data_IF_386084224650
#
_entry.id   IF_386084224650
#
_cell.length_a   1.000
_cell.length_b   1.000
_cell.length_c   1.000
_cell.angle_alpha   90.00
_cell.angle_beta   90.00
_cell.angle_gamma   90.00
#
_symmetry.space_group_name_H-M   'P 1'
#
loop_
_entity.id
_entity.type
_entity.pdbx_description
1 polymer ?
#
# COMPACT_ATOMS: atom_id res chain seq x y z
N UNK A 1 7.56 -15.43 3.90
CA UNK A 1 7.76 -15.14 2.29
C UNK A 1 7.46 -16.12 1.62
N UNK A 2 6.85 -16.89 1.68
CA UNK A 2 5.91 -18.17 0.86
C UNK A 2 4.23 -17.19 1.08
N UNK A 3 3.92 -16.37 2.10
CA UNK A 3 2.44 -15.96 1.61
C UNK A 3 2.40 -15.01 0.94
N UNK A 4 3.19 -14.05 1.11
CA UNK A 4 3.31 -12.43 0.57
C UNK A 4 3.41 -12.62 -1.28
N UNK A 5 4.06 -13.84 -1.29
CA UNK A 5 4.26 -13.58 -3.27
C UNK A 5 3.16 -14.78 -3.96
N UNK A 6 2.26 -14.83 -2.51
CA UNK A 6 0.74 -16.13 -3.15
C UNK A 6 -0.28 -15.04 -3.24
N UNK A 7 -0.59 -13.78 -2.72
CA UNK A 7 -1.93 -12.65 -3.42
C UNK A 7 -1.98 -12.22 -4.44
N UNK A 8 -1.05 -11.84 -4.68
CA UNK A 8 -0.74 -11.81 -6.47
C UNK A 8 -1.42 -13.08 -7.18
N UNK A 9 -0.29 -14.09 -7.32
CA UNK A 9 -0.77 -15.18 -7.63
C UNK A 9 -1.86 -15.71 -7.25
N UNK A 10 -2.52 -15.40 -6.21
CA UNK A 10 -3.66 -16.27 -5.70
C UNK A 10 -4.90 -15.41 -6.70
N UNK A 11 -4.88 -14.04 -6.35
CA UNK A 11 -5.82 -12.84 -7.57
C UNK A 11 -5.89 -13.27 -8.87
N UNK A 12 -4.92 -13.57 -9.15
CA UNK A 12 -4.21 -14.02 -10.57
C UNK A 12 -5.34 -15.45 -10.94
N UNK A 13 -5.19 -15.98 -10.01
CA UNK A 13 -5.76 -17.35 -10.18
C UNK A 13 -6.66 -17.67 -10.49
N UNK A 14 -7.73 -16.67 -9.27
CA UNK A 14 -8.95 -16.14 -9.13
C UNK A 14 -9.67 -15.93 -10.87
N UNK A 15 -8.78 -14.70 -11.16
CA UNK A 15 -8.98 -14.34 -12.54
C UNK A 15 -8.85 -15.21 -13.53
N UNK A 16 -8.22 -16.19 -13.74
CA UNK A 16 -8.27 -16.84 -14.91
C UNK A 16 -9.12 -17.94 -14.70
N UNK A 17 -9.80 -18.38 -13.39
CA UNK A 17 -10.92 -19.06 -13.09
C UNK A 17 -11.70 -18.78 -13.51
N UNK A 18 -12.48 -16.92 -12.82
CA UNK A 18 -13.54 -16.32 -13.47
C UNK A 18 -13.59 -16.69 -15.19
N UNK A 19 -12.30 -15.98 -15.91
CA UNK A 19 -12.66 -15.96 -17.13
C UNK A 19 -12.66 -17.83 -17.96
N UNK A 20 -11.76 -18.63 -17.10
CA UNK A 20 -12.69 -20.09 -17.76
C UNK A 20 -13.84 -20.39 -17.55
N UNK A 21 -14.61 -20.16 -16.07
CA UNK A 21 -16.08 -20.41 -15.93
C UNK A 21 -16.71 -19.87 -17.03
N UNK A 22 -16.77 -18.32 -17.34
CA UNK A 22 -17.38 -17.88 -18.19
C UNK A 22 -17.02 -18.18 -19.72
N UNK A 23 -16.23 -18.64 -19.96
CA UNK A 23 -15.63 -19.38 -21.35
C UNK A 23 -16.06 -20.62 -21.53
N UNK A 24 -16.22 -21.63 -20.51
CA UNK A 24 -16.40 -22.59 -20.49
C UNK A 24 -18.30 -22.63 -20.76
N UNK A 25 -19.05 -21.75 -19.95
CA UNK A 25 -20.14 -21.28 -19.88
C UNK A 25 -20.65 -20.40 -21.02
N UNK A 26 -20.20 -19.98 -22.32
CA UNK A 26 -20.21 -19.50 -23.68
C UNK A 26 -20.33 -20.73 -24.78
N UNK A 27 -19.55 -21.59 -23.92
CA UNK A 27 -18.93 -22.96 -24.94
C UNK A 27 -20.25 -23.97 -25.03
N UNK A 28 -20.80 -23.96 -23.90
CA UNK A 28 -21.89 -25.32 -23.56
C UNK A 28 -23.04 -24.72 -23.79
N UNK A 29 -23.42 -23.26 -24.23
CA UNK A 29 -24.66 -22.68 -24.75
C UNK A 29 -24.95 -22.45 -25.85
N UNK A 30 -24.06 -22.12 -26.75
CA UNK A 30 -24.48 -22.01 -28.54
C UNK A 30 -24.43 -20.18 -28.07
N UNK A 31 -24.26 -19.86 -27.70
CA UNK A 31 -24.37 -17.99 -27.43
C UNK A 31 -23.94 -17.85 -28.55
N UNK A 32 -25.37 -16.97 -29.02
CA UNK A 32 -25.24 -15.98 -30.22
C UNK A 32 -24.72 -14.51 -29.63
N UNK A 33 -24.04 -13.05 -30.16
CA UNK A 33 -22.80 -12.53 -30.18
C UNK A 33 -23.66 -11.71 -29.13
N UNK A 34 -24.47 -11.48 -28.67
CA UNK A 34 -25.49 -10.42 -27.89
C UNK A 34 -25.22 -10.98 -26.35
N UNK A 35 -25.05 -12.51 -26.18
CA UNK A 35 -24.76 -13.00 -24.84
C UNK A 35 -23.21 -13.02 -24.54
N UNK A 36 -22.33 -12.93 -25.80
CA UNK A 36 -20.88 -12.74 -25.27
C UNK A 36 -20.32 -11.29 -25.18
N UNK A 37 -20.99 -10.26 -25.43
CA UNK A 37 -21.13 -8.95 -24.61
C UNK A 37 -21.64 -8.43 -23.16
N UNK A 38 -22.21 -9.12 -22.61
CA UNK A 38 -22.93 -9.07 -21.35
C UNK A 38 -22.13 -10.41 -20.33
N UNK A 39 -21.22 -11.26 -20.96
CA UNK A 39 -20.70 -11.93 -20.42
C UNK A 39 -19.28 -11.53 -20.09
N UNK A 40 -18.61 -10.53 -21.48
CA UNK A 40 -17.85 -9.51 -20.75
C UNK A 40 -17.56 -8.34 -19.92
N UNK A 41 -19.19 -8.05 -19.78
CA UNK A 41 -19.21 -7.19 -18.70
C UNK A 41 -19.43 -7.59 -17.31
N UNK A 42 -19.68 -8.58 -17.88
CA UNK A 42 -19.94 -9.26 -15.99
C UNK A 42 -18.49 -9.89 -16.04
N UNK A 43 -17.65 -10.33 -16.53
CA UNK A 43 -16.38 -10.43 -16.31
C UNK A 43 -15.61 -9.69 -15.95
N UNK A 44 -15.55 -8.08 -17.15
CA UNK A 44 -15.25 -6.79 -16.18
C UNK A 44 -15.45 -6.49 -15.07
N UNK A 45 -16.95 -6.66 -14.46
CA UNK A 45 -17.09 -6.28 -13.35
C UNK A 45 -17.35 -6.84 -12.15
N UNK A 46 -17.01 -8.81 -12.32
CA UNK A 46 -16.36 -9.66 -10.95
C UNK A 46 -14.62 -9.21 -11.10
N UNK A 47 -13.95 -9.21 -12.21
CA UNK A 47 -12.89 -8.58 -11.96
C UNK A 47 -12.39 -7.51 -11.29
N UNK A 48 -13.42 -6.28 -11.09
CA UNK A 48 -13.14 -5.17 -10.65
C UNK A 48 -13.39 -5.32 -9.11
N UNK A 49 -14.47 -5.99 -8.96
CA UNK A 49 -14.97 -6.42 -7.83
C UNK A 49 -13.55 -7.38 -6.64
N UNK A 50 -13.17 -8.49 -7.27
CA UNK A 50 -11.67 -9.47 -6.94
C UNK A 50 -10.54 -7.94 -6.73
N UNK A 51 -10.33 -7.39 -7.98
CA UNK A 51 -9.38 -6.17 -7.44
C UNK A 51 -9.60 -5.23 -6.44
N UNK A 52 -11.31 -5.05 -6.08
CA UNK A 52 -11.35 -4.08 -5.52
C UNK A 52 -11.33 -4.56 -3.88
N UNK A 53 -11.53 -5.78 -4.13
CA UNK A 53 -11.61 -6.24 -2.58
C UNK A 53 -10.38 -7.08 -1.85
N UNK A 54 -9.02 -7.17 -3.19
CA UNK A 54 -8.06 -8.15 -2.63
C UNK A 54 -7.07 -6.79 -2.40
N UNK A 55 -7.10 -5.82 -3.40
CA UNK A 55 -5.94 -4.92 -4.18
C UNK A 55 -6.79 -2.89 -3.54
N UNK A 56 -7.71 -3.00 -2.87
CA UNK A 56 -8.05 -1.58 -2.31
C UNK A 56 -7.34 -0.84 -2.43
N UNK A 57 -6.14 -0.92 -2.42
CA UNK A 57 -4.74 0.20 -2.60
C UNK A 57 -4.06 0.28 -3.87
N UNK A 58 -4.54 -0.32 -4.29
CA UNK A 58 -3.45 -0.41 -5.96
C UNK A 58 -4.42 0.42 -7.09
N UNK A 59 -3.74 1.05 -7.94
CA UNK A 59 -4.60 1.54 -9.38
C UNK A 59 -4.68 0.51 -10.00
N UNK A 60 -5.83 0.69 -10.49
CA UNK A 60 -5.78 -0.71 -11.42
C UNK A 60 -6.08 -0.02 -13.11
N UNK A 61 -5.68 -0.85 -14.10
CA UNK A 61 -5.51 -0.18 -15.27
C UNK A 61 -7.11 0.44 -15.90
N UNK A 62 -7.02 1.43 -16.81
CA UNK A 62 -8.07 1.61 -17.19
C UNK A 62 -8.83 0.46 -18.44
N UNK A 63 -9.94 0.25 -17.76
CA UNK A 63 -10.58 -0.61 -18.87
C UNK A 63 -11.03 -0.30 -19.99
N UNK A 64 -11.16 0.92 -20.54
CA UNK A 64 -12.07 1.22 -21.38
C UNK A 64 -11.11 0.95 -22.57
N UNK A 65 -9.66 0.95 -22.66
CA UNK A 65 -9.31 0.69 -23.88
C UNK A 65 -9.15 -0.76 -24.36
N UNK A 66 -9.45 -1.81 -23.17
CA UNK A 66 -9.85 -3.46 -23.07
C UNK A 66 -11.03 -3.58 -23.62
N UNK A 67 -12.10 -2.67 -23.26
CA UNK A 67 -13.58 -2.66 -23.53
C UNK A 67 -13.57 -2.53 -25.42
N UNK A 68 -13.11 -1.40 -25.54
CA UNK A 68 -13.21 -1.46 -27.02
C UNK A 68 -12.44 -2.42 -27.97
N UNK A 69 -11.57 -3.06 -27.29
CA UNK A 69 -10.74 -3.98 -27.95
C UNK A 69 -11.82 -5.45 -28.03
N UNK A 70 -12.52 -5.51 -27.26
CA UNK A 70 -13.25 -6.51 -26.96
C UNK A 70 -14.53 -6.45 -27.66
N UNK A 71 -15.28 -5.73 -28.00
CA UNK A 71 -16.10 -4.65 -29.20
C UNK A 71 -16.10 -5.38 -30.46
N UNK A 72 -14.53 -5.60 -30.78
CA UNK A 72 -14.06 -5.61 -31.49
C UNK A 72 -13.72 -7.04 -32.25
N UNK A 73 -14.04 -8.21 -31.11
CA UNK A 73 -13.23 -9.55 -31.00
C UNK A 73 -14.52 -10.26 -31.91
N UNK A 74 -14.47 -10.87 -32.91
CA UNK A 74 -15.29 -11.44 -33.45
C UNK A 74 -15.20 -13.28 -33.35
N UNK A 75 -14.12 -13.87 -32.55
CA UNK A 75 -13.62 -15.03 -32.45
C UNK A 75 -13.08 -15.11 -30.90
N UNK A 76 -13.85 -16.52 -29.79
CA UNK A 76 -13.39 -16.82 -28.91
C UNK A 76 -11.90 -16.55 -28.55
N UNK A 77 -10.74 -16.86 -29.36
CA UNK A 77 -9.25 -16.95 -29.27
C UNK A 77 -8.99 -15.44 -29.08
N UNK A 78 -9.67 -14.41 -29.80
CA UNK A 78 -9.15 -12.27 -29.53
C UNK A 78 -10.12 -12.29 -28.48
N UNK A 79 -11.07 -12.88 -27.80
CA UNK A 79 -11.20 -12.51 -26.54
C UNK A 79 -10.10 -13.03 -25.28
N UNK A 80 -10.28 -14.01 -25.63
CA UNK A 80 -9.14 -14.80 -24.44
C UNK A 80 -7.39 -14.01 -24.62
N UNK A 81 -7.51 -13.60 -25.50
CA UNK A 81 -6.00 -12.59 -25.91
C UNK A 81 -6.32 -11.41 -25.28
N UNK A 82 -7.61 -10.48 -25.06
CA UNK A 82 -8.08 -9.36 -24.77
C UNK A 82 -8.17 -9.46 -23.36
N UNK A 83 -8.72 -10.52 -23.26
CA UNK A 83 -8.43 -10.82 -21.47
C UNK A 83 -7.16 -11.09 -20.55
N UNK A 84 -6.60 -11.95 -21.63
CA UNK A 84 -5.05 -12.38 -20.41
C UNK A 84 -4.38 -11.26 -20.62
N UNK A 85 -4.40 -10.24 -21.73
CA UNK A 85 -3.69 -8.81 -21.89
C UNK A 85 -3.80 -7.81 -20.70
N UNK A 86 -5.06 -7.65 -20.48
CA UNK A 86 -5.71 -7.20 -19.33
C UNK A 86 -5.21 -7.73 -17.78
N UNK A 87 -5.27 -9.00 -17.51
CA UNK A 87 -4.84 -9.65 -16.41
C UNK A 87 -3.37 -9.80 -16.27
N UNK A 88 -2.96 -9.76 -17.43
CA UNK A 88 -1.24 -9.30 -17.60
C UNK A 88 -0.76 -8.20 -16.77
N UNK A 89 -1.69 -7.10 -17.69
CA UNK A 89 -1.04 -5.22 -17.34
C UNK A 89 -1.60 -5.29 -15.61
N UNK A 90 -3.21 -5.57 -15.72
CA UNK A 90 -3.27 -5.33 -14.34
C UNK A 90 -2.25 -6.01 -13.22
N UNK A 91 -1.55 -7.38 -13.09
CA UNK A 91 -0.76 -7.86 -12.52
C UNK A 91 0.65 -7.31 -12.17
N UNK A 92 1.33 -6.43 -13.67
CA UNK A 92 2.10 -5.89 -13.83
C UNK A 92 2.17 -4.84 -12.96
N UNK A 93 1.11 -3.90 -12.91
CA UNK A 93 0.71 -2.50 -12.30
C UNK A 93 1.16 -2.79 -11.00
N UNK A 94 0.19 -3.67 -10.24
CA UNK A 94 -0.08 -4.02 -8.82
C UNK A 94 1.10 -4.42 -8.43
N UNK A 95 2.38 -5.32 -9.27
CA UNK A 95 3.52 -5.58 -8.98
C UNK A 95 5.03 -4.55 -8.53
N UNK A 96 4.48 -3.19 -10.09
CA UNK A 96 5.33 -2.18 -9.97
C UNK A 96 4.97 -1.43 -8.61
N UNK A 97 3.31 -0.88 -8.48
CA UNK A 97 3.13 -0.34 -7.74
C UNK A 97 3.64 -0.90 -6.02
N UNK A 98 3.53 -2.30 -5.86
CA UNK A 98 4.09 -3.25 -4.44
C UNK A 98 5.86 -2.63 -4.40
N UNK A 99 6.62 -2.55 -5.34
CA UNK A 99 7.89 -2.79 -5.52
C UNK A 99 8.12 -1.13 -5.27
N UNK A 100 7.45 -0.40 -5.38
CA UNK A 100 7.57 1.17 -5.11
C UNK A 100 7.39 1.77 -3.53
N UNK A 101 5.97 1.23 -3.11
CA UNK A 101 5.10 1.67 -2.22
C UNK A 101 5.53 0.70 -0.66
N UNK A 102 5.94 -0.47 -0.77
CA UNK A 102 6.22 -1.63 0.37
C UNK A 102 5.27 -2.63 -0.02
N UNK A 103 4.96 -3.34 0.79
CA UNK A 103 3.95 -4.53 1.27
C UNK A 103 2.98 -3.42 2.17
N UNK A 104 1.56 -3.76 1.65
CA UNK A 104 0.57 -3.45 2.32
C UNK A 104 0.50 -3.11 3.32
N UNK A 105 1.09 -4.06 4.51
CA UNK A 105 1.30 -3.78 6.14
C UNK A 105 2.36 -2.68 6.44
N UNK A 106 3.48 -2.55 5.80
CA UNK A 106 4.64 -1.45 6.16
C UNK A 106 3.76 -0.33 5.54
N UNK A 107 2.94 -0.01 4.33
CA UNK A 107 2.30 1.28 4.19
C UNK A 107 1.19 1.21 5.43
N UNK A 108 0.55 0.36 5.66
CA UNK A 108 -0.51 0.93 7.11
C UNK A 108 0.25 1.07 8.15
N UNK A 109 1.41 0.44 8.48
CA UNK A 109 2.19 1.00 9.42
C UNK A 109 2.74 2.35 9.91
N UNK A 110 3.34 2.77 8.33
CA UNK A 110 3.81 4.45 8.09
C UNK A 110 2.25 5.21 8.35
N UNK A 111 1.41 4.87 8.15
CA UNK A 111 -0.13 5.61 8.09
C UNK A 111 -0.37 6.24 9.34
N UNK A 112 -0.74 4.78 10.07
CA UNK A 112 -0.56 5.01 11.46
C UNK A 112 0.85 5.90 12.32
N UNK A 113 1.76 5.38 12.00
CA UNK A 113 2.56 6.00 12.66
C UNK A 113 2.55 7.80 12.27
N UNK A 114 2.48 7.65 10.89
CA UNK A 114 2.11 9.33 10.90
C UNK A 114 0.97 9.79 11.30
N UNK A 115 -0.10 9.36 11.46
CA UNK A 115 -1.10 9.72 12.48
C UNK A 115 -0.96 10.01 13.87
N UNK A 116 -0.55 9.19 14.61
CA UNK A 116 -0.45 8.75 16.10
C UNK A 116 1.36 8.62 16.55
N UNK A 117 1.93 9.12 15.82
CA UNK A 117 3.59 9.83 16.44
C UNK A 117 3.74 9.82 17.61
N UNK A 118 3.00 10.91 18.10
CA UNK A 118 2.65 11.85 19.23
C UNK A 118 2.46 10.70 20.98
N UNK A 119 1.89 9.64 20.38
CA UNK A 119 1.42 8.70 21.40
C UNK A 119 2.65 7.67 21.88
N UNK A 120 2.35 7.30 22.76
CA UNK A 120 3.58 5.85 23.04
C UNK A 120 3.02 4.64 22.64
N UNK A 121 3.21 4.39 21.37
CA UNK A 121 3.17 3.49 19.98
C UNK A 121 4.06 2.26 20.52
N UNK A 122 3.70 0.84 20.67
CA UNK A 122 4.55 0.08 21.18
C UNK A 122 4.09 -1.04 19.91
N UNK A 123 5.12 -2.09 19.80
CA UNK A 123 5.58 -2.82 19.06
C UNK A 123 4.26 -3.88 18.73
N UNK A 124 3.69 -4.39 19.93
CA UNK A 124 2.52 -4.96 19.62
C UNK A 124 1.04 -4.18 19.63
N UNK A 125 1.35 -2.97 19.82
CA UNK A 125 0.26 -2.04 19.48
C UNK A 125 -0.17 -1.91 18.07
N UNK A 126 1.12 -1.86 16.94
CA UNK A 126 1.29 -1.88 15.73
C UNK A 126 1.44 -3.28 14.88
N UNK A 127 1.27 -4.27 15.74
CA UNK A 127 1.14 -5.76 15.03
C UNK A 127 0.00 -6.32 15.61
N UNK A 128 -0.71 -5.86 16.45
CA UNK A 128 -2.19 -6.06 16.50
C UNK A 128 -3.11 -5.34 15.51
N UNK A 129 -3.09 -3.79 14.66
CA UNK A 129 -3.12 -3.19 13.96
C UNK A 129 -3.42 -4.03 12.16
N UNK A 130 -2.06 -4.83 12.13
CA UNK A 130 -1.82 -5.46 11.25
C UNK A 130 -1.84 -6.72 10.93
N UNK A 131 -2.37 -7.67 11.75
CA UNK A 131 -3.02 -8.85 12.17
C UNK A 131 -1.34 -9.46 12.14
N UNK A 132 -0.37 -9.40 12.65
CA UNK A 132 0.93 -10.15 12.69
C UNK A 132 1.50 -10.34 14.03
N UNK A 133 2.41 -11.36 13.83
CA UNK A 133 2.97 -11.84 14.97
C UNK A 133 4.13 -10.89 15.09
N UNK A 134 4.14 -10.05 16.24
CA UNK A 134 5.71 -8.51 16.31
C UNK A 134 6.87 -8.91 15.87
N UNK A 135 7.48 -10.38 15.95
CA UNK A 135 8.53 -10.95 15.60
C UNK A 135 8.87 -11.17 14.43
N UNK A 136 7.95 -11.71 13.64
CA UNK A 136 7.55 -10.90 12.06
C UNK A 136 7.44 -9.87 11.63
N UNK A 137 6.64 -9.10 12.03
CA UNK A 137 6.80 -7.53 11.70
C UNK A 137 7.84 -6.83 12.06
N UNK A 138 8.46 -7.26 12.73
CA UNK A 138 9.96 -6.08 12.95
C UNK A 138 10.74 -6.59 12.29
N UNK A 139 10.90 -8.34 11.58
CA UNK A 139 11.65 -8.10 11.05
C UNK A 139 11.47 -8.11 9.10
N UNK A 140 10.10 -8.00 9.15
CA UNK A 140 9.37 -7.84 7.98
C UNK A 140 9.93 -5.79 7.41
N UNK A 141 9.37 -5.71 8.38
CA UNK A 141 9.60 -3.78 8.37
C UNK A 141 10.97 -3.27 8.14
N UNK A 142 12.13 -4.13 9.13
CA UNK A 142 13.56 -3.74 8.65
C UNK A 142 13.85 -4.25 7.20
N UNK A 143 13.64 -5.56 7.06
CA UNK A 143 13.95 -5.81 5.56
C UNK A 143 13.22 -4.83 4.00
N UNK A 144 12.01 -4.78 4.24
CA UNK A 144 11.36 -4.05 3.22
C UNK A 144 12.25 -2.25 3.16
N UNK A 145 12.16 -1.48 4.69
CA UNK A 145 12.79 -0.24 5.05
C UNK A 145 14.02 0.17 5.44
N UNK A 146 14.64 -0.98 5.20
CA UNK A 146 15.89 -1.25 6.03
C UNK A 146 16.39 -0.60 7.62
N UNK A 147 15.42 0.11 8.24
CA UNK A 147 15.37 0.42 9.46
C UNK A 147 14.22 -0.46 10.58
N UNK A 148 14.63 -0.39 11.39
CA UNK A 148 13.88 -1.17 12.72
C UNK A 148 12.75 0.45 12.96
N UNK A 149 11.62 -0.20 13.09
CA UNK A 149 9.91 0.40 13.25
C UNK A 149 10.42 1.71 14.35
N UNK A 150 11.22 1.61 15.60
CA UNK A 150 11.52 2.19 16.47
C UNK A 150 12.35 3.26 15.60
N UNK A 151 13.30 3.24 14.96
CA UNK A 151 13.86 4.55 14.28
C UNK A 151 13.29 5.02 13.40
N UNK A 152 11.78 4.59 12.94
CA UNK A 152 10.89 5.05 11.91
C UNK A 152 10.43 5.99 12.67
N UNK A 153 9.75 5.42 13.22
CA UNK A 153 9.11 6.56 15.00
C UNK A 153 9.81 7.84 15.32
N UNK A 154 10.83 7.44 15.45
CA UNK A 154 11.96 8.93 15.99
C UNK A 154 12.57 9.64 14.70
N UNK A 155 12.43 9.10 13.39
CA UNK A 155 12.77 10.00 12.14
C UNK A 155 11.40 10.51 12.28
N UNK A 156 10.12 10.23 12.10
CA UNK A 156 8.96 10.71 11.98
C UNK A 156 8.74 11.85 13.25
N UNK A 157 8.80 11.54 14.41
CA UNK A 157 8.89 12.83 15.40
C UNK A 157 10.24 13.68 14.95
N UNK A 158 11.19 13.46 14.60
CA UNK A 158 12.31 14.51 14.96
C UNK A 158 11.76 15.72 13.25
N UNK A 159 11.00 14.88 12.26
CA UNK A 159 10.82 15.84 11.46
C UNK A 159 9.50 16.38 11.44
N UNK A 160 8.80 16.09 12.31
CA UNK A 160 7.29 16.84 12.97
C UNK A 160 7.91 17.74 13.88
N UNK A 161 8.77 17.51 14.76
CA UNK A 161 9.75 18.47 15.66
C UNK A 161 10.26 19.65 15.11
N UNK A 162 11.12 19.61 13.81
CA UNK A 162 11.13 20.88 12.57
C UNK A 162 10.49 21.53 11.92
N UNK A 163 9.13 21.11 11.47
CA UNK A 163 8.22 21.74 11.17
C UNK A 163 7.63 22.56 12.42
N UNK A 164 7.42 22.38 13.37
CA UNK A 164 7.23 23.01 14.76
C UNK A 164 8.51 23.97 15.28
N UNK A 165 9.50 23.72 15.36
CA UNK A 165 10.21 24.71 15.07
C UNK A 165 10.61 26.24 14.35
N UNK A 166 9.78 25.76 13.27
CA UNK A 166 9.57 27.33 12.37
C UNK A 166 8.81 28.09 13.39
N UNK A 167 7.91 27.65 14.21
CA UNK A 167 6.65 28.39 15.22
C UNK A 167 7.71 29.30 16.14
N UNK A 168 8.15 30.61 16.01
CA UNK A 168 9.15 30.97 17.57
C UNK A 168 8.17 30.95 18.55
N UNK A 169 6.96 31.05 18.52
CA UNK A 169 5.94 31.35 19.70
C UNK A 169 6.46 29.82 21.03
N UNK A 170 6.48 28.62 20.47
CA UNK A 170 6.18 27.62 20.67
C UNK A 170 7.69 26.84 21.57
N UNK A 171 7.74 26.87 22.66
CA UNK A 171 8.96 26.06 23.15
C UNK A 171 9.11 24.92 22.77
N UNK A 172 10.39 24.51 23.12
CA UNK A 172 11.22 23.31 22.89
C UNK A 172 10.73 22.30 23.76
N UNK A 173 9.87 22.70 25.32
CA UNK A 173 9.59 21.79 26.04
C UNK A 173 8.09 21.33 25.47
N UNK A 174 7.28 22.43 25.10
CA UNK A 174 5.83 22.26 24.71
C UNK A 174 6.23 21.26 22.94
N UNK A 175 7.05 21.67 22.28
CA UNK A 175 7.39 20.84 21.08
C UNK A 175 7.71 19.37 21.13
N UNK A 176 8.50 19.20 22.39
CA UNK A 176 8.94 17.48 22.98
C UNK A 176 8.06 16.79 23.63
N UNK A 177 7.05 17.54 23.97
CA UNK A 177 5.33 16.68 24.60
C UNK A 177 4.97 16.65 23.61
N UNK A 178 4.77 17.99 22.51
CA UNK A 178 3.59 17.36 20.97
C UNK A 178 4.20 16.67 20.23
N UNK A 179 5.20 16.09 20.19
CA UNK A 179 5.74 15.00 19.37
C UNK A 179 6.18 13.73 20.27
N UNK A 180 5.64 13.40 21.88
CA UNK A 180 5.71 12.71 22.15
C UNK A 180 6.54 12.27 23.11
N UNK A 181 7.04 13.07 23.35
CA UNK A 181 8.38 12.85 24.77
C UNK A 181 8.19 13.38 25.65
N UNK A 182 8.39 13.27 26.89
CA UNK A 182 7.84 13.73 28.01
C UNK A 182 8.89 14.48 28.88
N UNK A 183 10.34 14.08 28.33
CA UNK A 183 11.75 14.70 29.00
C UNK A 183 12.05 15.13 27.57
N UNK A 184 12.49 16.52 28.16
CA UNK A 184 13.36 17.68 27.03
C UNK A 184 14.28 17.13 26.94
N UNK A 185 14.95 17.00 28.07
CA UNK A 185 16.16 16.50 27.81
C UNK A 185 16.78 15.47 27.13
N UNK A 186 15.82 14.21 26.95
CA UNK A 186 15.99 13.62 26.14
C UNK A 186 15.55 13.57 25.00
N UNK A 187 14.70 14.65 24.36
CA UNK A 187 14.32 15.27 23.49
C UNK A 187 15.24 15.99 22.57
N UNK A 188 16.32 16.77 23.20
CA UNK A 188 17.55 17.01 22.78
C UNK A 188 18.64 16.92 22.35
N UNK A 189 18.58 15.83 23.32
CA UNK A 189 19.50 14.99 23.07
C UNK A 189 19.54 13.74 21.96
N UNK A 190 18.37 13.43 21.72
CA UNK A 190 17.97 12.67 20.33
C UNK A 190 17.80 13.27 19.25
N UNK A 191 17.28 14.94 19.33
CA UNK A 191 17.07 15.80 17.99
C UNK A 191 18.63 16.12 17.50
N UNK A 192 19.26 16.31 18.66
CA UNK A 192 21.27 16.74 18.28
C UNK A 192 21.83 15.40 17.82
N UNK A 193 21.33 14.31 18.20
CA UNK A 193 22.12 13.31 17.81
C UNK A 193 21.44 12.71 16.12
N UNK A 194 20.30 13.42 15.90
CA UNK A 194 19.77 12.66 14.35
C UNK A 194 19.88 14.16 13.48
N UNK A 195 20.29 15.31 13.73
CA UNK A 195 20.60 15.93 13.22
C UNK A 195 21.46 17.28 13.45
N UNK A 196 22.60 16.66 14.11
CA UNK A 196 24.06 17.43 14.10
C UNK A 196 23.51 18.54 15.50
N UNK A 197 22.90 19.71 15.23
CA UNK A 197 22.42 20.89 15.95
C UNK A 197 21.91 20.38 17.17
N UNK A 198 21.44 21.44 17.97
CA UNK A 198 20.54 21.41 19.12
C UNK A 198 19.29 22.02 18.12
N UNK A 199 18.31 21.74 19.13
CA UNK A 199 16.39 22.22 18.75
C UNK A 199 16.89 23.91 18.75
N UNK A 200 17.44 24.44 19.88
CA UNK A 200 17.64 26.12 20.10
C UNK A 200 18.47 26.31 18.69
N UNK A 201 19.41 25.93 18.51
CA UNK A 201 20.29 26.35 17.28
C UNK A 201 19.71 25.54 15.51
N UNK A 202 19.20 24.84 15.75
CA UNK A 202 17.80 24.65 14.80
C UNK A 202 17.07 25.62 14.35
N UNK A 203 16.32 25.99 15.43
CA UNK A 203 15.27 26.92 15.78
C UNK A 203 15.84 28.53 14.60
N UNK A 204 17.11 28.98 15.03
CA UNK A 204 17.97 30.25 14.85
C UNK A 204 18.20 30.12 13.21
N UNK A 205 18.39 28.89 12.92
CA UNK A 205 18.52 28.91 11.13
C UNK A 205 17.53 28.89 10.32
N UNK A 206 15.74 28.52 10.98
CA UNK A 206 15.39 28.37 10.16
C UNK A 206 13.91 30.05 10.52
N UNK A 207 14.45 30.57 11.87
CA UNK A 207 13.58 32.03 11.91
C UNK A 207 14.17 32.91 12.18
#
# INVERSE_FOLDING_TARGET
VKMERQVPLLAAGKLVLIGEEAMNRAVEGQYRYYRLYGLLEEMLERTGLVFSDIMKDYEIPDAEPYIRRLENCTTLNQLKLVWADYVSVSCELCQRQKDGMGSRPVRMIKEYIGEHYSENITLNDIADIVFLNPAYLSAMFKKETGQTLTQYLIDVRIDKAKEMLRNPERTIGEIACMVGYQDERHFSKLFSKMTGVKPTEYRRFYV
#
